data_IF_074238843856
#
_entry.id   IF_074238843856
#
_cell.length_a   1.000
_cell.length_b   1.000
_cell.length_c   1.000
_cell.angle_alpha   90.00
_cell.angle_beta   90.00
_cell.angle_gamma   90.00
#
_symmetry.space_group_name_H-M   'P 1'
#
loop_
_entity.id
_entity.type
_entity.pdbx_description
1 polymer ?
#
# COMPACT_ATOMS: atom_id res chain seq x y z
N UNK A 1 7.10 3.19 -15.26
CA UNK A 1 8.55 3.49 -16.26
C UNK A 1 9.39 2.11 -16.08
N UNK A 2 9.81 1.82 -17.79
CA UNK A 2 10.35 -0.01 -17.69
C UNK A 2 11.78 0.09 -16.83
N UNK A 3 12.61 1.04 -17.28
CA UNK A 3 13.67 0.95 -16.04
C UNK A 3 13.15 0.64 -14.24
N UNK A 4 12.28 0.93 -14.16
CA UNK A 4 11.61 0.89 -12.91
C UNK A 4 11.01 -0.41 -12.92
N UNK A 5 10.32 -1.17 -13.63
CA UNK A 5 10.11 -2.40 -13.95
C UNK A 5 11.07 -3.45 -13.72
N UNK A 6 12.36 -3.55 -14.43
CA UNK A 6 13.42 -4.24 -14.69
C UNK A 6 14.11 -4.47 -13.10
N UNK A 7 13.79 -3.03 -12.40
CA UNK A 7 14.51 -2.63 -11.25
C UNK A 7 13.89 -3.61 -10.04
N UNK A 8 12.94 -3.79 -10.37
CA UNK A 8 11.68 -4.68 -9.53
C UNK A 8 11.32 -6.40 -9.83
N UNK A 9 11.82 -6.37 -10.69
CA UNK A 9 12.28 -7.84 -11.47
C UNK A 9 13.12 -8.67 -10.97
N UNK A 10 14.53 -7.51 -10.62
CA UNK A 10 15.93 -7.69 -10.19
C UNK A 10 15.64 -8.16 -8.83
N UNK A 11 14.62 -7.60 -7.89
CA UNK A 11 14.02 -8.35 -6.70
C UNK A 11 14.25 -9.80 -6.95
N UNK A 12 13.41 -10.78 -7.88
CA UNK A 12 13.22 -11.71 -7.75
C UNK A 12 12.11 -12.23 -7.24
N UNK A 13 11.33 -11.51 -6.71
CA UNK A 13 9.63 -11.61 -6.10
C UNK A 13 8.95 -12.52 -7.15
N UNK A 14 8.45 -13.56 -6.86
CA UNK A 14 7.61 -14.64 -7.76
C UNK A 14 6.35 -14.52 -6.88
N UNK A 15 5.17 -15.49 -7.39
CA UNK A 15 3.62 -15.64 -6.83
C UNK A 15 3.91 -16.53 -5.75
N UNK A 16 5.27 -17.66 -5.78
CA UNK A 16 5.12 -18.40 -5.26
C UNK A 16 5.89 -17.94 -4.00
N UNK A 17 6.96 -17.07 -4.10
CA UNK A 17 7.59 -16.63 -2.80
C UNK A 17 6.79 -15.90 -1.95
N UNK A 18 5.65 -15.12 -2.66
CA UNK A 18 4.82 -13.99 -1.99
C UNK A 18 4.01 -14.61 -1.61
N UNK A 19 2.80 -14.98 -1.97
CA UNK A 19 1.46 -15.71 -1.82
C UNK A 19 1.69 -17.09 -0.66
N UNK A 20 3.15 -17.86 -1.38
CA UNK A 20 2.91 -19.28 -0.34
C UNK A 20 3.05 -19.21 1.38
N UNK A 21 3.75 -18.14 1.65
CA UNK A 21 3.72 -18.07 3.20
C UNK A 21 2.35 -18.03 3.77
N UNK A 22 1.39 -16.99 2.80
CA UNK A 22 -0.27 -17.13 3.22
C UNK A 22 -1.11 -18.26 2.48
N UNK A 23 -0.10 -19.43 2.06
CA UNK A 23 -0.90 -20.16 1.91
C UNK A 23 -1.77 -20.36 0.06
N UNK A 24 -1.50 -19.16 -0.38
CA UNK A 24 -2.07 -19.10 -1.97
C UNK A 24 -1.35 -19.40 -2.82
N UNK A 25 -1.65 -19.17 -3.82
CA UNK A 25 -1.37 -19.33 -5.06
C UNK A 25 -1.45 -18.87 -6.77
N UNK A 26 -2.49 -18.09 -6.50
CA UNK A 26 -3.19 -17.09 -7.25
C UNK A 26 -3.66 -15.78 -6.83
N UNK A 27 -2.33 -14.73 -7.97
CA UNK A 27 -3.12 -13.43 -7.34
C UNK A 27 -4.03 -13.25 -7.90
N UNK A 28 -4.68 -12.08 -7.21
CA UNK A 28 -5.69 -11.42 -7.49
C UNK A 28 -5.58 -10.32 -8.02
N UNK A 29 -6.73 -9.56 -9.02
CA UNK A 29 -6.54 -8.39 -9.38
C UNK A 29 -6.36 -8.51 -11.16
N UNK A 30 -5.63 -7.87 -11.64
CA UNK A 30 -5.04 -7.66 -12.93
C UNK A 30 -4.30 -8.33 -13.78
N UNK A 31 -4.30 -9.71 -14.73
CA UNK A 31 -3.55 -10.28 -15.25
C UNK A 31 -2.66 -9.65 -16.02
N UNK A 32 -1.48 -10.33 -16.19
CA UNK A 32 -0.43 -9.99 -16.80
C UNK A 32 0.57 -8.76 -15.91
N UNK A 33 0.15 -8.77 -14.64
CA UNK A 33 0.97 -7.68 -14.04
C UNK A 33 1.74 -9.03 -12.73
N UNK A 34 3.30 -7.89 -12.19
CA UNK A 34 3.82 -9.30 -11.51
C UNK A 34 2.99 -8.79 -9.87
N UNK A 35 3.41 -9.59 -8.97
CA UNK A 35 2.85 -9.27 -7.74
C UNK A 35 3.75 -8.10 -7.36
N UNK A 36 4.41 -7.39 -7.57
CA UNK A 36 5.28 -6.27 -6.66
C UNK A 36 4.46 -5.11 -7.65
N UNK A 37 4.40 -5.04 -8.86
CA UNK A 37 3.33 -3.93 -9.89
C UNK A 37 1.63 -3.95 -8.85
N UNK A 38 1.10 -5.39 -8.91
CA UNK A 38 -0.20 -5.28 -8.22
C UNK A 38 -0.10 -4.66 -6.91
N UNK A 39 0.78 -4.83 -5.53
CA UNK A 39 0.73 -3.99 -4.32
C UNK A 39 0.72 -2.77 -4.84
N UNK A 40 2.16 -1.98 -5.63
CA UNK A 40 2.78 -1.16 -5.55
C UNK A 40 2.02 0.53 -6.27
N UNK A 41 1.80 -0.17 -7.86
CA UNK A 41 1.52 0.31 -8.11
C UNK A 41 -0.34 0.30 -9.41
N UNK A 42 -0.68 -0.58 -9.13
CA UNK A 42 -2.21 -1.19 -9.31
C UNK A 42 -2.93 -0.70 -8.09
N UNK A 43 -4.49 -0.20 -8.58
CA UNK A 43 -5.18 0.11 -7.79
C UNK A 43 -6.30 -1.00 -6.96
N UNK A 44 -6.41 -1.00 -5.73
CA UNK A 44 -7.41 -2.33 -4.87
C UNK A 44 -8.66 -1.67 -4.51
N UNK A 45 -9.77 -2.66 -4.61
CA UNK A 45 -10.73 -2.08 -3.62
C UNK A 45 -11.04 -3.37 -2.48
N UNK A 46 -11.48 -3.23 -1.49
CA UNK A 46 -11.37 -4.11 -0.22
C UNK A 46 -12.56 -4.27 -0.21
N UNK A 47 -12.92 -5.25 0.74
CA UNK A 47 -14.02 -5.27 2.09
C UNK A 47 -13.30 -5.62 3.52
N UNK A 48 -13.08 -4.54 4.55
CA UNK A 48 -12.83 -4.60 5.16
C UNK A 48 -13.15 -5.54 6.43
N UNK A 49 -14.77 -5.37 6.28
CA UNK A 49 -15.77 -5.88 7.51
C UNK A 49 -17.24 -5.88 6.66
N UNK A 50 -17.60 -7.11 6.09
CA UNK A 50 -19.11 -7.12 6.33
C UNK A 50 -20.29 -7.49 7.51
N UNK A 51 -21.16 -7.07 8.08
CA UNK A 51 -22.13 -7.30 9.34
C UNK A 51 -23.37 -7.17 8.79
N UNK A 52 -24.06 -8.48 9.05
CA UNK A 52 -25.68 -8.59 8.81
C UNK A 52 -26.42 -9.98 8.80
N UNK A 53 -27.43 -9.63 9.31
CA UNK A 53 -28.18 -11.12 9.94
C UNK A 53 -27.42 -11.75 11.27
N UNK A 54 -27.11 -13.08 11.06
CA UNK A 54 -26.41 -13.72 12.04
C UNK A 54 -24.70 -14.28 11.82
N UNK A 55 -23.91 -13.73 12.32
CA UNK A 55 -22.51 -13.34 12.14
C UNK A 55 -22.11 -14.89 13.00
N UNK A 56 -22.54 -15.66 13.91
CA UNK A 56 -21.82 -16.22 15.09
C UNK A 56 -21.58 -18.00 13.94
N UNK A 57 -21.19 -18.55 14.63
CA UNK A 57 -20.74 -20.17 14.55
C UNK A 57 -22.27 -20.63 14.45
N UNK A 58 -22.93 -21.86 13.74
CA UNK A 58 -24.00 -22.73 13.28
C UNK A 58 -25.31 -21.75 12.61
N UNK A 59 -26.53 -22.07 12.90
CA UNK A 59 -27.34 -21.69 11.71
C UNK A 59 -28.34 -21.07 12.70
N UNK A 60 -28.90 -19.90 11.76
CA UNK A 60 -30.37 -19.24 12.43
C UNK A 60 -30.94 -18.92 11.09
N UNK A 61 -31.92 -19.24 11.37
CA UNK A 61 -33.16 -18.90 10.10
C UNK A 61 -34.01 -17.47 9.93
N UNK A 62 -32.70 -16.74 9.95
CA UNK A 62 -33.52 -15.30 9.93
C UNK A 62 -32.91 -14.51 8.72
N UNK A 63 -33.86 -13.65 8.61
CA UNK A 63 -33.91 -12.91 7.34
C UNK A 63 -33.70 -11.10 7.95
N UNK A 64 -31.93 -11.37 7.38
CA UNK A 64 -32.04 -9.77 8.18
C UNK A 64 -32.15 -8.63 7.15
N UNK A 65 -33.01 -7.51 8.03
CA UNK A 65 -33.55 -6.27 7.87
C UNK A 65 -32.55 -5.50 7.19
N UNK A 66 -31.25 -5.81 7.44
CA UNK A 66 -30.02 -4.38 7.35
C UNK A 66 -28.84 -5.48 7.53
N UNK A 67 -27.85 -4.69 6.68
CA UNK A 67 -26.72 -4.88 6.55
C UNK A 67 -25.64 -3.54 6.07
N UNK A 68 -24.50 -4.04 7.02
CA UNK A 68 -23.55 -3.33 6.14
C UNK A 68 -22.07 -3.24 6.08
N UNK A 69 -20.97 -2.93 5.07
CA UNK A 69 -19.45 -3.63 4.83
C UNK A 69 -18.80 -1.98 4.76
N UNK A 70 -17.92 -2.20 5.29
CA UNK A 70 -16.66 -1.15 5.24
C UNK A 70 -15.76 -1.61 4.50
N UNK A 71 -15.35 -0.39 3.46
CA UNK A 71 -14.66 -0.60 2.16
C UNK A 71 -13.61 0.36 1.90
N UNK A 72 -12.54 -0.29 1.54
CA UNK A 72 -11.21 0.80 1.29
C UNK A 72 -11.15 0.46 -0.23
N UNK A 73 -10.45 1.50 -0.79
CA UNK A 73 -9.86 1.70 -1.97
C UNK A 73 -7.77 2.14 -1.90
N UNK A 74 -7.08 1.21 -2.67
CA UNK A 74 -6.01 1.78 -2.58
C UNK A 74 -5.81 2.32 -4.05
N UNK A 75 -5.32 3.92 -3.93
CA UNK A 75 -5.78 4.47 -4.82
C UNK A 75 -3.86 4.98 -5.54
N UNK A 76 -3.78 5.01 -6.92
CA UNK A 76 -2.80 4.79 -7.39
C UNK A 76 -2.34 6.27 -8.24
N UNK A 77 -1.27 6.58 -8.81
CA UNK A 77 -1.30 7.81 -9.29
C UNK A 77 -1.49 9.24 -9.36
N UNK A 78 -2.81 9.76 -10.07
CA UNK A 78 -3.18 10.65 -10.35
C UNK A 78 -5.23 10.97 -10.42
N UNK A 79 -5.40 9.14 -9.71
CA UNK A 79 -6.70 9.24 -8.59
C UNK A 79 -7.00 10.40 -7.88
N UNK A 80 -8.26 10.81 -7.78
CA UNK A 80 -8.55 11.84 -7.47
C UNK A 80 -9.70 11.27 -6.41
N UNK A 81 -9.89 10.75 -5.00
CA UNK A 81 -10.18 9.70 -4.08
C UNK A 81 -11.73 10.25 -4.06
N UNK A 82 -12.38 11.64 -4.16
CA UNK A 82 -13.61 12.07 -4.52
C UNK A 82 -14.24 11.39 -5.33
N UNK A 83 -13.89 11.70 -7.00
CA UNK A 83 -14.17 10.63 -8.23
C UNK A 83 -14.40 9.48 -7.81
N UNK A 84 -13.20 8.86 -7.44
CA UNK A 84 -13.47 7.07 -6.70
C UNK A 84 -14.61 6.94 -6.16
N UNK A 85 -14.34 8.14 -5.17
CA UNK A 85 -15.47 7.48 -4.35
C UNK A 85 -17.27 7.32 -4.70
N UNK A 86 -17.20 8.61 -5.43
CA UNK A 86 -18.58 9.52 -6.15
C UNK A 86 -18.95 8.00 -7.23
N UNK A 87 -17.85 7.81 -7.57
CA UNK A 87 -18.52 6.30 -8.77
C UNK A 87 -18.77 4.74 -7.72
N UNK A 88 -17.68 4.78 -6.93
CA UNK A 88 -18.47 3.37 -5.93
C UNK A 88 -19.86 3.83 -6.05
N UNK A 89 -19.93 4.93 -5.19
CA UNK A 89 -21.57 4.83 -4.17
C UNK A 89 -22.29 5.18 -5.43
N UNK A 90 -22.11 5.70 -6.98
CA UNK A 90 -22.80 5.09 -7.83
C UNK A 90 -23.25 3.99 -8.60
N UNK A 91 -22.11 3.20 -8.79
CA UNK A 91 -22.21 1.45 -8.74
C UNK A 91 -22.94 0.75 -8.11
N UNK A 92 -23.16 1.09 -6.79
CA UNK A 92 -23.72 0.41 -5.47
C UNK A 92 -25.33 1.30 -5.78
N UNK A 93 -25.76 2.32 -5.64
CA UNK A 93 -27.14 2.47 -6.06
C UNK A 93 -27.96 2.25 -7.23
N UNK A 94 -26.94 2.37 -7.91
CA UNK A 94 -27.81 1.30 -9.23
C UNK A 94 -27.95 -0.21 -8.66
N UNK A 95 -27.54 -0.51 -8.15
CA UNK A 95 -27.71 -2.51 -7.99
C UNK A 95 -28.87 -2.48 -6.19
N UNK A 96 -29.33 -1.70 -5.80
CA UNK A 96 -29.90 -1.38 -4.91
C UNK A 96 -31.40 -1.62 -5.24
N UNK A 97 -32.53 -2.78 -4.89
CA UNK A 97 -33.83 -2.82 -5.56
C UNK A 97 -34.43 -1.77 -4.83
N UNK A 98 -35.65 -1.27 -5.66
CA UNK A 98 -36.56 -0.52 -5.57
C UNK A 98 -37.28 -0.07 -4.45
N UNK A 99 -37.29 -1.59 -3.38
CA UNK A 99 -37.89 -1.35 -2.00
C UNK A 99 -36.52 -1.21 -1.04
N UNK A 100 -35.16 -1.43 -1.26
CA UNK A 100 -34.24 -1.22 -0.16
C UNK A 100 -33.53 -0.21 -0.51
N UNK A 101 -32.95 0.53 0.73
CA UNK A 101 -32.34 1.65 0.44
C UNK A 101 -31.12 1.48 1.00
N UNK A 102 -29.56 2.62 0.91
CA UNK A 102 -28.42 2.61 1.12
C UNK A 102 -27.93 3.49 0.88
N UNK A 103 -27.15 3.91 2.82
CA UNK A 103 -26.69 4.99 2.99
C UNK A 103 -25.12 5.13 2.78
N UNK A 104 -24.08 5.89 2.53
CA UNK A 104 -22.83 5.79 2.50
C UNK A 104 -22.49 6.94 3.78
N UNK A 105 -21.40 6.36 4.86
CA UNK A 105 -20.46 7.46 5.40
C UNK A 105 -18.81 7.32 4.68
N UNK A 106 -18.54 8.14 4.64
CA UNK A 106 -17.63 8.87 4.21
C UNK A 106 -16.07 8.88 5.29
N UNK A 107 -15.17 8.25 5.31
CA UNK A 107 -13.83 8.07 6.17
C UNK A 107 -12.85 8.96 5.14
N UNK A 108 -11.70 9.56 5.86
CA UNK A 108 -10.75 9.42 5.03
C UNK A 108 -10.87 10.11 3.21
N UNK A 109 -9.81 9.99 2.64
CA UNK A 109 -9.36 9.97 1.36
C UNK A 109 -8.40 10.71 0.46
N UNK A 110 -7.18 10.08 0.76
CA UNK A 110 -6.25 10.95 0.76
C UNK A 110 -5.60 10.19 -0.65
N UNK A 111 -5.07 11.60 -1.45
CA UNK A 111 -4.68 10.26 -3.28
C UNK A 111 -3.47 9.74 -3.17
N UNK A 112 -2.52 9.37 -3.90
CA UNK A 112 -1.52 8.80 -3.88
C UNK A 112 -0.30 9.69 -3.82
N UNK A 113 0.89 9.64 -3.50
CA UNK A 113 1.80 9.78 -3.04
C UNK A 113 3.36 9.79 -4.26
N UNK A 114 3.78 10.35 -4.55
CA UNK A 114 5.26 9.62 -5.65
C UNK A 114 5.90 10.80 -5.66
N UNK A 115 7.12 10.15 -5.15
CA UNK A 115 8.63 11.00 -5.43
C UNK A 115 8.85 11.08 -6.80
N UNK A 116 9.53 12.44 -7.82
CA UNK A 116 10.32 11.69 -9.25
C UNK A 116 11.32 10.77 -8.95
N UNK A 117 11.02 10.02 -10.35
CA UNK A 117 12.46 8.89 -10.49
C UNK A 117 13.43 9.63 -9.95
N UNK A 118 14.18 10.47 -10.85
CA UNK A 118 14.98 11.63 -11.09
C UNK A 118 15.18 12.98 -10.20
N UNK A 119 14.52 12.33 -8.84
CA UNK A 119 15.34 13.22 -7.75
C UNK A 119 16.58 12.77 -7.12
N UNK A 120 17.30 14.32 -6.98
CA UNK A 120 18.66 13.95 -6.43
C UNK A 120 18.45 13.83 -5.31
N UNK A 121 17.59 14.01 -4.31
CA UNK A 121 17.72 12.95 -3.01
C UNK A 121 17.46 11.88 -2.76
N UNK A 122 16.54 10.86 -3.56
CA UNK A 122 16.43 9.45 -4.08
C UNK A 122 17.97 9.26 -4.06
N UNK A 123 18.53 9.93 -5.41
CA UNK A 123 19.74 9.08 -6.14
C UNK A 123 20.86 8.71 -4.99
N UNK A 124 21.29 9.94 -4.01
CA UNK A 124 21.76 10.10 -2.87
C UNK A 124 21.80 9.47 -1.67
N UNK A 125 20.54 9.25 -1.74
CA UNK A 125 20.08 8.21 -0.01
C UNK A 125 20.09 6.65 -1.28
N UNK A 126 19.70 6.48 -2.36
CA UNK A 126 20.19 5.15 -2.93
C UNK A 126 21.75 4.34 -2.78
N UNK A 127 22.51 5.96 -2.87
CA UNK A 127 23.92 5.43 -3.00
C UNK A 127 24.10 5.07 -1.78
N UNK A 128 23.84 5.79 -0.68
CA UNK A 128 24.38 5.97 0.47
C UNK A 128 23.37 4.65 1.40
N UNK A 129 22.62 4.45 1.00
CA UNK A 129 21.95 2.65 1.20
C UNK A 129 22.68 1.58 0.69
N UNK A 130 23.12 1.91 -0.49
CA UNK A 130 23.99 0.65 -1.48
C UNK A 130 25.18 0.89 -0.68
N UNK A 131 25.81 1.47 0.29
CA UNK A 131 27.14 1.33 0.68
C UNK A 131 26.75 0.95 2.53
N UNK A 132 25.84 0.81 2.87
CA UNK A 132 25.45 0.60 3.85
C UNK A 132 25.26 -1.41 3.59
N UNK A 133 24.50 -1.41 3.22
CA UNK A 133 24.05 -2.25 3.09
C UNK A 133 25.17 -3.43 1.76
N UNK A 134 26.01 -2.87 1.30
CA UNK A 134 27.11 -3.94 0.38
C UNK A 134 26.02 -4.44 -0.47
N UNK A 135 25.10 -3.81 -1.33
CA UNK A 135 23.83 -4.39 -2.29
C UNK A 135 22.87 -3.02 -2.64
N UNK A 136 22.92 -3.21 -3.95
CA UNK A 136 22.77 -1.98 -4.61
C UNK A 136 21.24 -1.66 -4.08
N UNK A 137 20.71 -1.05 -3.79
CA UNK A 137 19.17 0.11 -3.12
C UNK A 137 18.17 0.35 -4.26
N UNK A 138 17.34 -0.23 -3.91
CA UNK A 138 16.42 -0.04 -5.17
C UNK A 138 15.21 0.90 -4.60
N UNK A 139 14.56 1.65 -5.66
CA UNK A 139 13.66 2.49 -5.34
C UNK A 139 12.09 1.66 -5.38
N UNK A 140 11.11 1.30 -4.39
CA UNK A 140 10.05 0.52 -4.45
C UNK A 140 9.26 1.50 -4.22
N UNK A 141 8.12 0.90 -4.44
CA UNK A 141 6.20 1.67 -3.93
C UNK A 141 5.92 0.75 -2.85
N UNK A 142 4.88 1.71 -1.85
CA UNK A 142 4.41 0.77 -1.48
C UNK A 142 2.71 0.48 -1.36
N UNK A 143 2.05 -0.34 -0.88
CA UNK A 143 0.88 -0.62 -0.36
C UNK A 143 0.15 0.07 0.48
N UNK A 144 0.90 0.98 1.01
CA UNK A 144 0.15 1.36 2.54
C UNK A 144 -0.05 2.64 2.02
N UNK A 145 -0.45 3.64 3.53
CA UNK A 145 -0.86 4.76 3.28
C UNK A 145 -0.20 5.74 4.45
N UNK A 146 0.65 6.68 4.15
CA UNK A 146 0.99 7.94 5.70
C UNK A 146 0.46 9.27 4.43
N UNK A 147 -0.86 9.71 5.04
CA UNK A 147 -0.73 10.88 4.35
C UNK A 147 -0.49 12.19 4.54
N UNK A 148 0.21 12.32 5.85
CA UNK A 148 1.25 13.01 5.78
C UNK A 148 2.05 13.63 5.05
N UNK A 149 3.02 12.29 4.46
CA UNK A 149 3.59 12.89 3.63
C UNK A 149 3.38 13.35 2.19
N UNK A 150 2.23 13.69 1.97
CA UNK A 150 1.67 14.33 1.02
C UNK A 150 1.17 15.68 1.59
N UNK A 151 1.23 15.62 2.80
CA UNK A 151 0.75 17.00 3.03
C UNK A 151 1.98 18.62 3.12
N UNK A 152 3.45 17.25 3.36
CA UNK A 152 4.35 18.26 3.63
C UNK A 152 4.73 19.25 1.92
N UNK A 153 4.42 17.94 0.82
CA UNK A 153 4.37 18.64 -0.52
C UNK A 153 3.44 20.29 -0.75
N UNK A 154 2.11 19.25 -0.34
CA UNK A 154 0.78 20.28 -0.71
C UNK A 154 0.76 21.69 0.42
N UNK A 155 1.14 21.82 1.77
CA UNK A 155 0.67 22.73 2.41
C UNK A 155 2.57 23.62 2.54
N UNK A 156 3.97 22.51 2.55
CA UNK A 156 4.98 22.93 2.24
C UNK A 156 6.38 23.54 1.31
N UNK A 157 5.24 22.45 0.17
CA UNK A 157 6.11 22.89 -1.22
C UNK A 157 7.59 21.60 -0.53
N UNK A 158 7.71 20.89 -0.20
CA UNK A 158 8.51 19.98 -0.03
C UNK A 158 8.48 18.34 -0.39
N UNK A 159 9.60 18.25 -0.95
CA UNK A 159 9.68 16.70 -1.39
C UNK A 159 9.89 15.74 -0.15
N UNK A 160 9.15 14.41 -0.10
CA UNK A 160 9.82 13.92 1.18
C UNK A 160 9.68 12.31 0.24
N UNK A 161 11.15 11.54 1.00
CA UNK A 161 11.94 11.15 0.61
C UNK A 161 11.50 9.87 2.04
N UNK A 162 10.88 8.51 1.49
CA UNK A 162 10.31 7.45 2.66
C UNK A 162 11.74 6.46 2.38
N UNK A 163 12.50 6.26 3.59
CA UNK A 163 13.43 5.28 4.13
C UNK A 163 13.38 4.22 5.44
N UNK A 164 12.75 3.60 5.06
CA UNK A 164 12.59 2.71 6.02
C UNK A 164 13.57 1.10 6.45
N UNK A 165 13.70 0.35 7.33
CA UNK A 165 14.02 -1.16 7.27
C UNK A 165 13.67 -2.16 8.00
N UNK A 166 12.16 -1.84 7.52
CA UNK A 166 11.22 -3.15 7.79
C UNK A 166 11.47 -4.04 6.70
N UNK A 167 10.94 -5.46 7.31
CA UNK A 167 11.14 -6.94 6.26
C UNK A 167 9.56 -7.25 6.31
N UNK A 168 9.54 -7.85 5.29
CA UNK A 168 7.87 -7.97 4.66
C UNK A 168 7.17 -9.37 6.24
N UNK A 169 8.54 -9.79 7.18
CA UNK A 169 7.80 -10.78 8.15
C UNK A 169 7.53 -10.33 9.19
N UNK A 170 7.84 -8.64 9.55
CA UNK A 170 7.57 -7.68 10.84
C UNK A 170 6.29 -7.73 11.49
N UNK A 171 4.89 -8.00 10.53
CA UNK A 171 4.04 -8.36 10.73
C UNK A 171 3.16 -7.12 11.10
N UNK A 172 3.72 -6.00 10.83
CA UNK A 172 2.70 -4.44 11.10
C UNK A 172 1.55 -4.73 11.13
N UNK A 173 0.79 -4.54 12.61
CA UNK A 173 -0.60 -4.44 12.58
C UNK A 173 -1.18 -6.17 13.25
N UNK A 174 -0.10 -7.19 13.24
CA UNK A 174 -0.61 -8.06 13.63
C UNK A 174 0.07 -9.19 14.34
N UNK A 175 -0.76 -10.62 15.24
CA UNK A 175 0.10 -10.32 16.40
C UNK A 175 1.44 -11.37 15.92
N UNK A 176 2.69 -11.13 16.98
CA UNK A 176 4.17 -11.47 16.68
C UNK A 176 4.71 -10.44 15.34
N UNK A 177 3.93 -9.35 16.10
CA UNK A 177 4.73 -7.80 15.14
C UNK A 177 6.58 -7.89 15.86
N UNK A 178 7.06 -8.23 14.96
CA UNK A 178 8.67 -7.96 15.30
C UNK A 178 9.50 -7.01 14.67
N UNK A 179 10.82 -6.30 15.24
CA UNK A 179 12.05 -5.95 13.91
C UNK A 179 13.21 -6.44 14.65
N UNK A 180 13.78 -6.18 12.78
CA UNK A 180 15.41 -7.72 13.96
C UNK A 180 15.93 -6.20 14.01
N UNK A 181 17.09 -6.73 14.74
CA UNK A 181 18.00 -5.88 15.12
C UNK A 181 19.18 -5.74 14.25
N UNK A 182 19.47 -6.72 13.26
CA UNK A 182 20.42 -5.90 12.04
C UNK A 182 19.70 -4.58 11.49
N UNK A 183 18.58 -4.73 10.82
CA UNK A 183 17.63 -3.31 10.70
C UNK A 183 18.41 -2.10 11.42
N UNK A 184 17.45 -2.29 12.68
CA UNK A 184 18.00 -1.61 13.79
C UNK A 184 19.24 -0.83 13.57
N UNK A 185 20.30 -1.46 13.85
CA UNK A 185 21.59 -1.00 13.54
C UNK A 185 22.09 -0.89 12.50
N UNK A 186 22.18 -1.21 11.48
CA UNK A 186 21.94 -1.04 10.09
C UNK A 186 20.98 0.15 9.63
N UNK A 187 19.91 0.33 10.08
CA UNK A 187 19.07 1.42 9.95
C UNK A 187 19.93 2.79 10.84
N UNK A 188 20.20 2.76 11.66
CA UNK A 188 20.76 3.59 11.88
C UNK A 188 22.04 4.57 11.67
N UNK A 189 22.56 3.40 10.65
CA UNK A 189 24.04 3.79 9.99
C UNK A 189 23.98 4.51 8.91
N UNK A 190 22.56 3.76 8.06
CA UNK A 190 21.99 3.99 6.81
C UNK A 190 21.57 5.46 6.76
N UNK A 191 20.81 6.24 8.33
CA UNK A 191 20.09 7.30 8.50
C UNK A 191 21.74 8.38 8.63
N UNK A 192 22.60 7.81 8.90
CA UNK A 192 23.91 8.71 9.21
C UNK A 192 24.71 9.12 7.66
N UNK A 193 24.47 8.11 6.57
CA UNK A 193 24.99 8.23 5.51
C UNK A 193 24.14 9.17 4.90
N UNK A 194 22.84 8.35 5.05
CA UNK A 194 22.01 9.80 4.08
C UNK A 194 21.87 10.86 4.66
N UNK A 195 21.90 11.31 5.95
CA UNK A 195 22.35 12.68 6.33
C UNK A 195 23.33 13.51 5.62
N UNK A 196 24.18 12.46 5.79
CA UNK A 196 26.19 12.80 5.20
C UNK A 196 25.87 13.60 3.63
N UNK A 197 25.24 12.21 2.82
CA UNK A 197 25.53 12.32 1.38
C UNK A 197 24.51 13.67 0.81
N UNK A 198 23.36 14.08 1.88
CA UNK A 198 22.38 14.93 1.72
C UNK A 198 23.14 16.37 1.90
N UNK A 199 23.97 16.27 2.70
CA UNK A 199 24.91 18.08 2.95
C UNK A 199 25.99 17.83 2.16
N UNK A 200 26.18 16.81 1.04
CA UNK A 200 27.36 17.28 0.60
C UNK A 200 26.61 17.66 -1.17
#
# INVERSE_FOLDING_TARGET
PSQVLKSWEGLGETVETFLGPVGLSIPAGEKGRSVLELTWARPTAEFNGIIGGYTGKGFKTVIAAEASAKVSFRLVHKQDPKKIRAAFQAFVRDRIPGDCSVEFHPHGGSPAIQLSYDSPFLAKAKDALSDEWEKQAVATGGGGSIPVVGDFQTYLGMESLLVGFGLDDDRIHSPNEKYELTSFHKGQRSWARILDGLTR
#
